data_IF_082469239723
#
_entry.id   IF_082469239723
#
_cell.length_a   1.000
_cell.length_b   1.000
_cell.length_c   1.000
_cell.angle_alpha   90.00
_cell.angle_beta   90.00
_cell.angle_gamma   90.00
#
_symmetry.space_group_name_H-M   'P 1'
#
loop_
_entity.id
_entity.type
_entity.pdbx_description
1 polymer ?
#
# COMPACT_ATOMS: atom_id res chain seq x y z
N UNK A 1 -55.64 11.26 0.68
CA UNK A 1 -55.18 12.19 -0.11
C UNK A 1 -53.94 11.38 -1.10
N UNK A 2 -54.52 11.52 -2.54
CA UNK A 2 -53.75 10.40 -3.40
C UNK A 2 -53.24 11.41 -4.01
N UNK A 3 -51.97 11.47 -3.90
CA UNK A 3 -50.68 12.44 -5.01
C UNK A 3 -50.47 11.80 -6.08
N UNK A 4 -51.29 11.97 -7.26
CA UNK A 4 -51.05 11.14 -8.64
C UNK A 4 -49.22 11.42 -8.77
N UNK A 5 -48.62 10.51 -9.14
CA UNK A 5 -47.71 10.58 -9.79
C UNK A 5 -47.91 10.59 -11.14
N UNK A 6 -46.87 12.31 -11.52
CA UNK A 6 -46.88 12.46 -12.82
C UNK A 6 -46.18 11.76 -13.63
N UNK A 7 -46.56 11.20 -14.33
CA UNK A 7 -46.10 10.61 -16.15
C UNK A 7 -45.22 11.53 -16.81
N UNK A 8 -44.03 11.10 -15.33
CA UNK A 8 -42.79 11.81 -16.92
C UNK A 8 -43.12 11.49 -18.09
N UNK A 9 -42.73 12.16 -19.37
CA UNK A 9 -42.68 11.76 -20.52
C UNK A 9 -41.71 10.76 -20.94
N UNK A 10 -41.93 9.98 -21.63
CA UNK A 10 -41.18 8.93 -22.24
C UNK A 10 -39.72 9.73 -22.99
N UNK A 11 -39.59 10.73 -23.34
CA UNK A 11 -39.09 11.26 -24.37
C UNK A 11 -37.32 11.94 -23.63
N UNK A 12 -38.05 12.25 -22.45
CA UNK A 12 -36.81 12.78 -21.00
C UNK A 12 -36.19 11.13 -20.47
N UNK A 13 -36.66 10.23 -20.45
CA UNK A 13 -36.41 8.88 -20.05
C UNK A 13 -35.06 7.92 -21.25
N UNK A 14 -35.50 8.83 -22.35
CA UNK A 14 -34.42 8.40 -23.67
C UNK A 14 -33.67 9.05 -24.01
N UNK A 15 -33.70 10.27 -23.29
CA UNK A 15 -32.40 11.06 -23.85
C UNK A 15 -31.20 10.89 -22.35
N UNK A 16 -31.37 10.35 -21.41
CA UNK A 16 -30.85 10.16 -20.37
C UNK A 16 -30.18 8.97 -20.16
N UNK A 17 -30.27 8.43 -21.23
CA UNK A 17 -29.83 7.01 -21.05
C UNK A 17 -28.45 6.88 -21.93
N UNK A 18 -28.34 7.60 -22.80
CA UNK A 18 -27.07 7.52 -23.72
C UNK A 18 -25.95 8.27 -23.13
N UNK A 19 -26.34 9.55 -22.07
CA UNK A 19 -25.43 10.25 -21.23
C UNK A 19 -24.86 9.49 -20.02
N UNK A 20 -25.34 8.14 -19.22
CA UNK A 20 -24.97 7.24 -18.55
C UNK A 20 -24.05 6.50 -18.88
N UNK A 21 -23.81 6.44 -20.49
CA UNK A 21 -23.19 5.60 -20.82
C UNK A 21 -21.78 5.53 -21.26
N UNK A 22 -21.53 7.29 -21.24
CA UNK A 22 -20.64 7.81 -21.27
C UNK A 22 -19.66 7.83 -20.26
N UNK A 23 -20.17 8.42 -19.01
CA UNK A 23 -19.74 8.30 -17.51
C UNK A 23 -19.15 6.77 -17.34
N UNK A 24 -19.55 5.75 -17.68
CA UNK A 24 -19.18 4.46 -17.57
C UNK A 24 -18.65 3.97 -18.76
N UNK A 25 -18.10 4.88 -19.69
CA UNK A 25 -17.68 4.06 -20.53
C UNK A 25 -16.03 3.97 -20.11
N UNK A 26 -15.62 2.56 -21.14
CA UNK A 26 -14.24 2.08 -20.32
C UNK A 26 -13.36 3.46 -21.18
N UNK A 27 -13.10 4.28 -19.87
CA UNK A 27 -12.13 5.01 -19.64
C UNK A 27 -10.71 4.05 -19.32
N UNK A 28 -9.57 3.54 -20.35
CA UNK A 28 -8.79 3.16 -20.07
C UNK A 28 -7.63 3.35 -18.93
N UNK A 29 -8.44 3.62 -17.68
CA UNK A 29 -7.04 3.86 -16.89
C UNK A 29 -5.71 2.55 -17.17
N UNK A 30 -4.78 3.41 -18.04
CA UNK A 30 -4.30 1.84 -18.27
C UNK A 30 -3.56 1.72 -17.06
N UNK A 31 -4.00 0.43 -16.72
CA UNK A 31 -3.19 -0.20 -15.17
C UNK A 31 -1.73 -0.40 -15.12
N UNK A 32 -1.18 0.16 -13.98
CA UNK A 32 0.12 0.02 -14.01
C UNK A 32 0.56 -1.65 -14.14
N UNK A 33 1.95 -1.75 -14.56
CA UNK A 33 2.58 -3.15 -14.75
C UNK A 33 2.74 -3.68 -13.52
N UNK A 34 3.33 -4.57 -13.28
CA UNK A 34 3.83 -5.13 -11.89
C UNK A 34 5.27 -4.68 -11.78
N UNK A 35 5.78 -4.25 -13.35
CA UNK A 35 7.59 -4.31 -13.26
C UNK A 35 7.57 -2.36 -12.69
N UNK A 36 6.38 -1.91 -13.37
CA UNK A 36 6.74 -0.30 -12.89
C UNK A 36 5.90 0.25 -11.89
N UNK A 37 5.58 -0.82 -11.08
CA UNK A 37 4.59 -0.81 -9.90
C UNK A 37 6.01 -0.69 -8.78
N UNK A 38 6.71 -1.69 -8.85
CA UNK A 38 8.58 -2.07 -8.15
C UNK A 38 9.39 -1.02 -8.69
N UNK A 39 9.11 -1.05 -9.65
CA UNK A 39 10.11 0.65 -10.03
C UNK A 39 9.90 1.71 -9.51
N UNK A 40 8.94 2.05 -9.45
CA UNK A 40 8.07 3.00 -8.63
C UNK A 40 8.59 2.92 -7.43
N UNK A 41 8.41 1.93 -6.25
CA UNK A 41 8.17 1.59 -5.25
C UNK A 41 9.87 1.82 -4.70
N UNK A 42 10.74 0.92 -5.53
CA UNK A 42 12.12 1.29 -5.42
C UNK A 42 12.80 2.66 -5.35
N UNK A 43 12.35 3.25 -6.18
CA UNK A 43 12.53 4.92 -6.52
C UNK A 43 12.27 5.48 -5.22
N UNK A 44 11.14 5.50 -4.65
CA UNK A 44 10.71 5.78 -3.48
C UNK A 44 11.63 5.82 -2.80
N UNK A 45 11.85 4.50 -2.15
CA UNK A 45 12.95 3.67 -1.45
C UNK A 45 13.93 4.17 -1.16
N UNK A 46 14.46 4.63 -2.40
CA UNK A 46 15.64 5.45 -2.57
C UNK A 46 16.21 6.88 -2.34
N UNK A 47 14.72 7.82 -2.13
CA UNK A 47 14.38 8.74 -2.09
C UNK A 47 14.43 9.36 -0.60
N UNK A 48 13.53 8.45 0.25
CA UNK A 48 13.28 8.85 1.66
C UNK A 48 13.79 7.91 2.53
N UNK A 49 13.89 8.12 3.84
CA UNK A 49 13.95 7.44 4.91
C UNK A 49 13.48 6.76 5.31
N UNK A 50 13.23 5.48 5.56
CA UNK A 50 12.16 4.34 6.05
C UNK A 50 12.71 4.01 7.33
N UNK A 51 11.34 4.03 7.91
CA UNK A 51 11.25 3.94 9.64
C UNK A 51 10.27 2.64 10.09
N UNK A 52 11.07 1.87 11.07
CA UNK A 52 10.11 1.18 11.66
C UNK A 52 9.67 1.66 13.39
N UNK A 53 8.66 1.22 13.59
CA UNK A 53 8.21 2.17 15.36
C UNK A 53 8.75 1.42 16.32
N UNK A 54 8.49 -0.13 15.91
CA UNK A 54 8.14 -1.12 16.62
C UNK A 54 8.52 -2.51 16.44
N UNK A 55 9.66 -2.52 16.25
CA UNK A 55 10.53 -3.76 16.01
C UNK A 55 10.67 -4.58 17.64
N UNK A 56 9.86 -5.85 17.48
CA UNK A 56 10.35 -7.01 18.63
C UNK A 56 11.61 -7.65 18.85
N UNK A 57 12.18 -7.47 19.54
CA UNK A 57 13.51 -8.21 19.71
C UNK A 57 13.42 -8.76 20.91
N UNK A 58 14.46 -9.44 20.97
CA UNK A 58 15.06 -10.47 22.29
C UNK A 58 16.22 -10.18 22.63
N UNK A 59 16.45 -9.63 24.07
CA UNK A 59 17.76 -9.07 24.73
C UNK A 59 18.42 -10.29 25.01
N UNK A 60 18.20 -11.47 24.64
CA UNK A 60 18.92 -12.88 24.23
C UNK A 60 19.59 -13.05 23.42
N UNK A 61 19.73 -11.76 22.28
CA UNK A 61 20.66 -12.26 21.09
C UNK A 61 21.04 -11.26 21.67
N UNK A 62 21.51 -10.25 22.50
CA UNK A 62 22.94 -9.50 22.58
C UNK A 62 24.15 -9.69 23.12
N UNK A 63 24.48 -10.87 22.11
CA UNK A 63 26.27 -11.33 23.29
C UNK A 63 26.90 -11.11 21.82
N UNK A 64 28.55 -11.43 22.30
CA UNK A 64 29.42 -11.26 21.26
C UNK A 64 29.45 -12.43 20.16
N UNK A 65 29.15 -13.19 20.18
CA UNK A 65 28.87 -13.77 18.85
C UNK A 65 27.54 -14.74 18.63
N UNK A 66 26.46 -13.89 18.89
CA UNK A 66 24.97 -13.79 18.31
C UNK A 66 24.52 -12.45 18.51
N UNK A 67 24.17 -11.84 17.36
CA UNK A 67 23.72 -10.43 17.83
C UNK A 67 23.14 -10.02 16.54
N UNK A 68 22.30 -9.17 16.15
CA UNK A 68 21.48 -7.90 15.17
C UNK A 68 22.19 -7.95 14.22
N UNK A 69 24.07 -7.93 14.12
CA UNK A 69 24.41 -6.76 12.95
C UNK A 69 24.51 -8.46 12.47
N UNK A 70 24.10 -9.58 12.31
CA UNK A 70 24.32 -11.22 11.52
C UNK A 70 22.75 -11.40 11.47
N UNK A 71 22.58 -12.54 10.21
CA UNK A 71 21.58 -13.47 9.82
C UNK A 71 21.12 -14.21 11.33
N UNK A 72 19.95 -13.75 11.87
CA UNK A 72 19.61 -14.56 12.94
C UNK A 72 18.37 -15.58 12.75
N UNK A 73 17.74 -15.59 11.47
CA UNK A 73 16.70 -16.06 10.82
C UNK A 73 15.89 -15.59 11.18
N UNK A 74 15.44 -14.40 11.55
CA UNK A 74 14.48 -13.88 12.33
C UNK A 74 13.99 -12.72 11.20
N UNK A 75 12.95 -11.57 11.44
CA UNK A 75 12.71 -10.88 10.47
C UNK A 75 13.35 -9.45 10.50
N UNK A 76 14.02 -9.06 11.65
CA UNK A 76 15.01 -8.13 11.77
C UNK A 76 15.50 -8.30 12.43
N UNK A 77 16.85 -8.46 10.83
CA UNK A 77 18.34 -8.37 11.33
C UNK A 77 18.85 -7.23 10.40
N UNK A 78 20.74 -6.98 10.39
CA UNK A 78 21.03 -6.05 9.34
C UNK A 78 21.19 -6.25 8.28
N UNK A 79 21.44 -7.64 7.76
CA UNK A 79 21.43 -8.11 6.63
C UNK A 79 20.29 -7.95 6.06
N UNK A 80 18.90 -8.33 6.36
CA UNK A 80 17.45 -8.25 6.33
C UNK A 80 17.02 -6.50 5.91
N UNK A 81 17.99 -5.59 6.54
CA UNK A 81 17.20 -4.32 6.51
C UNK A 81 18.14 -3.76 5.53
N UNK A 82 19.32 -4.24 5.50
CA UNK A 82 20.12 -3.79 3.97
C UNK A 82 19.55 -3.71 3.03
N UNK A 83 19.10 -5.35 2.54
CA UNK A 83 18.66 -6.16 1.43
C UNK A 83 17.07 -5.07 1.19
N UNK A 84 16.07 -5.27 2.58
CA UNK A 84 14.51 -4.63 2.55
C UNK A 84 14.74 -3.17 2.26
N UNK A 85 15.75 -2.24 2.23
CA UNK A 85 15.48 -0.75 2.45
C UNK A 85 15.16 -0.32 3.86
N UNK A 86 15.36 -0.73 4.93
CA UNK A 86 14.78 -0.26 6.33
C UNK A 86 15.94 0.70 6.97
N UNK A 87 15.98 2.03 7.04
CA UNK A 87 16.95 2.78 7.61
C UNK A 87 17.02 2.87 8.80
N UNK A 88 16.23 2.74 9.46
CA UNK A 88 15.72 3.14 10.79
C UNK A 88 14.83 1.84 11.43
N UNK A 89 15.12 1.62 12.72
CA UNK A 89 14.21 0.32 13.49
C UNK A 89 14.18 1.27 14.56
N UNK A 90 13.31 1.18 15.78
CA UNK A 90 12.76 1.24 16.92
C UNK A 90 12.79 -0.23 17.59
N UNK A 91 13.48 -0.71 18.37
CA UNK A 91 14.13 -2.13 18.98
C UNK A 91 13.29 -1.68 20.73
N UNK A 92 12.08 -2.24 20.48
CA UNK A 92 11.34 -2.29 21.86
C UNK A 92 11.85 -3.11 22.85
N UNK A 93 11.62 -2.92 24.01
CA UNK A 93 12.55 -3.43 25.41
C UNK A 93 10.79 -3.30 25.72
N UNK A 94 9.98 -4.64 25.88
CA UNK A 94 9.38 -4.95 26.46
C UNK A 94 9.14 -6.28 27.38
N UNK A 95 8.52 -6.42 28.44
CA UNK A 95 8.99 -7.32 29.60
C UNK A 95 7.33 -8.02 30.09
#
# INVERSE_FOLDING_TARGET
>A
MNMKLKKFSSEITLLSFPLLMIACGPGEVAQESEADLVTRAQGIHERVITLDTHDDISASNFTVDRNYTMDLGNQVNLPNMEEGGLDVAFFIAFV
#
